data_IF_848211136244
#
_entry.id   IF_848211136244
#
_cell.length_a   1.000
_cell.length_b   1.000
_cell.length_c   1.000
_cell.angle_alpha   90.00
_cell.angle_beta   90.00
_cell.angle_gamma   90.00
#
_symmetry.space_group_name_H-M   'P 1'
#
loop_
_entity.id
_entity.type
_entity.pdbx_description
1 polymer ?
#
# COMPACT_ATOMS: atom_id res chain seq x y z
N UNK A 1 -8.29 -25.35 11.65
CA UNK A 1 -8.29 -24.22 10.71
C UNK A 1 -6.80 -24.73 9.78
N UNK A 2 -6.38 -24.30 8.50
CA UNK A 2 -5.68 -24.89 7.81
C UNK A 2 -5.41 -23.32 6.91
N UNK A 3 -4.23 -23.40 6.08
CA UNK A 3 -3.50 -22.08 6.12
C UNK A 3 -3.95 -22.37 4.20
N UNK A 4 -4.62 -21.22 4.05
CA UNK A 4 -4.88 -21.22 2.58
C UNK A 4 -3.85 -21.12 1.70
N UNK A 5 -2.76 -20.74 2.18
CA UNK A 5 -1.66 -20.68 1.08
C UNK A 5 -0.92 -22.32 0.64
N UNK A 6 -1.11 -22.86 1.80
CA UNK A 6 0.05 -24.59 1.51
C UNK A 6 -0.55 -25.50 2.61
N UNK A 7 -1.79 -25.34 2.39
CA UNK A 7 -2.81 -26.42 3.13
C UNK A 7 -2.29 -26.78 4.80
N UNK A 8 -1.39 -26.33 5.07
CA UNK A 8 -0.76 -26.41 6.59
C UNK A 8 -1.84 -26.60 7.43
N UNK A 9 -2.07 -27.34 8.69
CA UNK A 9 -2.69 -27.50 9.97
C UNK A 9 -2.00 -25.71 10.75
N UNK A 10 -3.59 -24.89 10.94
CA UNK A 10 -2.87 -23.74 12.30
C UNK A 10 -3.05 -24.04 13.63
N UNK A 11 -1.71 -24.08 14.07
CA UNK A 11 -2.01 -24.60 15.76
C UNK A 11 -2.11 -23.50 16.85
N UNK A 12 -1.12 -22.26 16.07
CA UNK A 12 -1.25 -20.72 16.82
C UNK A 12 -2.26 -19.83 16.88
N UNK A 13 -3.31 -19.59 17.41
CA UNK A 13 -4.31 -18.42 17.66
C UNK A 13 -4.24 -17.62 16.68
N UNK A 14 -3.06 -16.36 16.71
CA UNK A 14 -2.64 -15.56 15.50
C UNK A 14 -2.78 -15.80 14.09
N UNK A 15 -2.23 -17.60 13.46
CA UNK A 15 -2.00 -17.92 12.84
C UNK A 15 -3.21 -17.97 12.08
N UNK A 16 -4.19 -18.70 13.13
CA UNK A 16 -5.67 -18.54 12.80
C UNK A 16 -6.53 -17.79 12.44
N UNK A 17 -6.39 -16.92 13.38
CA UNK A 17 -6.58 -15.50 12.94
C UNK A 17 -6.72 -14.73 11.76
N UNK A 18 -5.82 -14.73 10.91
CA UNK A 18 -4.87 -14.27 9.66
C UNK A 18 -5.21 -15.40 8.87
N UNK A 19 -5.82 -16.78 9.35
CA UNK A 19 -5.73 -17.64 8.21
C UNK A 19 -4.41 -18.12 7.16
N UNK A 20 -3.37 -17.57 7.74
CA UNK A 20 -2.01 -18.07 6.77
C UNK A 20 -1.15 -18.24 8.17
N UNK A 21 -0.23 -19.77 8.08
CA UNK A 21 0.29 -19.97 8.84
C UNK A 21 2.11 -18.69 8.75
N UNK A 22 2.91 -18.64 10.01
CA UNK A 22 3.62 -17.60 10.21
C UNK A 22 4.82 -17.85 8.57
N UNK A 23 4.76 -18.41 8.19
CA UNK A 23 6.14 -19.03 7.04
C UNK A 23 5.28 -18.24 5.72
N UNK A 24 3.75 -18.43 5.78
CA UNK A 24 2.65 -17.91 4.39
C UNK A 24 2.34 -16.72 4.79
N UNK A 25 2.14 -16.27 5.56
CA UNK A 25 2.17 -14.45 6.43
C UNK A 25 3.75 -13.69 6.01
N UNK A 26 4.47 -14.22 6.24
CA UNK A 26 5.94 -13.53 6.01
C UNK A 26 6.48 -13.94 4.64
N UNK A 27 5.75 -14.33 3.57
CA UNK A 27 5.90 -14.64 2.43
C UNK A 27 4.81 -13.59 1.52
N UNK A 28 3.67 -13.29 1.98
CA UNK A 28 2.81 -12.94 1.26
C UNK A 28 3.32 -11.15 2.23
N UNK A 29 3.18 -10.79 3.62
CA UNK A 29 3.73 -9.55 3.96
C UNK A 29 5.02 -9.44 4.46
N UNK A 30 5.90 -9.35 3.53
CA UNK A 30 7.58 -9.29 3.89
C UNK A 30 8.02 -8.57 5.22
N UNK A 31 8.42 -8.15 6.09
CA UNK A 31 8.51 -7.47 7.17
C UNK A 31 9.84 -6.29 6.53
N UNK A 32 8.98 -5.00 7.10
CA UNK A 32 9.54 -3.75 6.32
C UNK A 32 11.11 -4.18 7.15
N UNK A 33 12.19 -3.73 5.49
CA UNK A 33 13.57 -3.80 6.70
C UNK A 33 13.67 -2.86 7.43
N UNK A 34 14.29 -3.42 8.93
CA UNK A 34 14.34 -2.61 9.57
C UNK A 34 15.17 -1.53 9.51
N UNK A 35 15.26 -0.19 9.53
CA UNK A 35 16.44 1.07 9.32
C UNK A 35 17.52 0.65 10.04
N UNK A 36 18.26 -0.11 9.39
CA UNK A 36 19.98 0.14 10.36
C UNK A 36 20.79 1.26 9.59
N UNK A 37 20.17 2.39 10.30
CA UNK A 37 21.55 3.56 10.26
C UNK A 37 22.81 2.58 9.89
N UNK A 38 23.17 3.04 8.72
CA UNK A 38 24.48 3.40 8.33
C UNK A 38 24.72 3.08 6.85
N UNK A 39 25.35 3.89 6.04
CA UNK A 39 26.32 4.00 4.75
C UNK A 39 25.89 3.29 3.96
N UNK A 40 25.77 4.35 3.08
CA UNK A 40 25.94 4.63 1.46
C UNK A 40 25.54 3.52 0.09
N UNK A 41 24.75 4.33 -0.54
CA UNK A 41 24.42 3.54 -1.71
C UNK A 41 23.09 3.27 -2.01
N UNK A 42 22.73 4.67 -2.88
CA UNK A 42 21.04 5.00 -3.11
C UNK A 42 20.47 3.85 -4.82
N UNK A 43 19.72 3.19 -3.64
CA UNK A 43 18.51 2.58 -4.92
C UNK A 43 17.37 2.72 -4.05
N UNK A 44 16.59 3.73 -3.48
CA UNK A 44 15.66 3.20 -2.49
C UNK A 44 14.39 2.87 -3.95
N UNK A 45 13.41 2.02 -3.60
CA UNK A 45 12.73 1.62 -4.47
C UNK A 45 11.39 2.07 -4.04
N UNK A 46 11.43 4.09 -4.64
CA UNK A 46 10.39 4.39 -4.34
C UNK A 46 9.11 4.42 -3.44
N UNK A 47 9.96 5.12 -2.19
CA UNK A 47 8.78 5.63 -1.05
C UNK A 47 8.69 7.22 -1.55
N UNK A 48 8.43 7.78 -2.81
CA UNK A 48 8.65 9.10 -2.86
C UNK A 48 7.30 9.29 -3.24
N UNK A 49 6.45 9.22 -2.74
CA UNK A 49 4.37 9.49 -3.37
C UNK A 49 4.62 10.89 -3.50
N UNK A 50 5.26 11.88 -2.95
CA UNK A 50 5.57 13.18 -2.82
C UNK A 50 6.11 14.06 -4.08
N UNK A 51 6.86 13.17 -5.25
CA UNK A 51 7.93 14.01 -5.93
C UNK A 51 7.24 14.52 -6.84
N UNK A 52 7.34 16.07 -6.32
CA UNK A 52 6.59 17.27 -7.25
C UNK A 52 7.29 16.73 -9.26
N UNK A 53 6.46 16.30 -9.75
CA UNK A 53 7.02 16.01 -10.71
C UNK A 53 6.73 17.33 -12.15
N UNK A 54 7.66 18.16 -12.48
CA UNK A 54 7.20 19.83 -12.92
C UNK A 54 6.71 19.04 -14.56
N UNK A 55 5.39 20.02 -14.55
CA UNK A 55 4.29 19.80 -15.94
C UNK A 55 3.17 18.95 -15.52
N UNK A 56 3.16 18.47 -13.94
CA UNK A 56 1.55 17.62 -13.82
C UNK A 56 0.89 18.51 -13.09
N UNK A 57 -0.87 18.38 -14.17
CA UNK A 57 -1.37 19.31 -13.77
C UNK A 57 -2.65 19.19 -12.81
N UNK A 58 -2.74 19.07 -11.32
CA UNK A 58 -3.84 18.41 -10.64
C UNK A 58 -5.50 18.21 -11.33
N UNK A 59 -5.96 17.13 -10.63
CA UNK A 59 -7.00 16.69 -10.86
C UNK A 59 -8.19 17.96 -10.66
N UNK A 60 -8.32 18.85 -9.80
CA UNK A 60 -8.70 19.98 -9.45
C UNK A 60 -8.99 20.78 -10.59
N UNK A 61 -8.07 21.21 -11.83
CA UNK A 61 -7.77 21.81 -12.53
C UNK A 61 -8.80 21.33 -13.51
N UNK A 62 -9.25 20.31 -13.72
CA UNK A 62 -10.20 19.83 -15.01
C UNK A 62 -11.37 19.32 -14.06
N UNK A 63 -11.73 19.46 -13.03
CA UNK A 63 -13.37 19.74 -12.59
C UNK A 63 -13.91 21.03 -11.95
N UNK A 64 -13.26 22.29 -12.92
CA UNK A 64 -13.44 23.25 -12.87
C UNK A 64 -15.25 23.39 -13.82
N UNK A 65 -16.09 22.91 -13.00
CA UNK A 65 -17.93 23.20 -13.29
C UNK A 65 -17.94 24.77 -13.85
N UNK A 66 -18.68 24.50 -15.37
CA UNK A 66 -19.20 25.77 -15.87
C UNK A 66 -20.35 26.20 -14.76
N UNK A 67 -20.16 27.53 -14.01
CA UNK A 67 -21.26 28.21 -13.53
C UNK A 67 -21.96 28.61 -14.56
N UNK A 68 -23.37 28.17 -14.52
CA UNK A 68 -24.36 29.02 -15.32
C UNK A 68 -25.44 28.20 -15.27
N UNK A 69 -26.38 28.61 -14.70
CA UNK A 69 -27.89 27.74 -14.62
C UNK A 69 -28.68 28.18 -13.42
N UNK A 70 -29.08 29.50 -13.07
CA UNK A 70 -30.01 29.93 -11.95
C UNK A 70 -30.93 29.51 -12.89
N UNK A 71 -32.20 28.80 -13.12
CA UNK A 71 -33.34 28.56 -13.96
C UNK A 71 -34.63 29.15 -12.74
N UNK A 72 -34.68 30.52 -12.71
CA UNK A 72 -36.29 30.31 -11.94
C UNK A 72 -37.38 30.76 -12.72
N UNK A 73 -38.42 29.71 -12.69
CA UNK A 73 -40.05 29.93 -13.53
C UNK A 73 -40.44 28.82 -12.69
#
# INVERSE_FOLDING_TARGET
MICEKCGRALKDAESILRGYGPVCYKKIMPPRPKKTRAAKGDCSPVDDWDYEVPGQMELSDFIEMPKGGNDDD
#
